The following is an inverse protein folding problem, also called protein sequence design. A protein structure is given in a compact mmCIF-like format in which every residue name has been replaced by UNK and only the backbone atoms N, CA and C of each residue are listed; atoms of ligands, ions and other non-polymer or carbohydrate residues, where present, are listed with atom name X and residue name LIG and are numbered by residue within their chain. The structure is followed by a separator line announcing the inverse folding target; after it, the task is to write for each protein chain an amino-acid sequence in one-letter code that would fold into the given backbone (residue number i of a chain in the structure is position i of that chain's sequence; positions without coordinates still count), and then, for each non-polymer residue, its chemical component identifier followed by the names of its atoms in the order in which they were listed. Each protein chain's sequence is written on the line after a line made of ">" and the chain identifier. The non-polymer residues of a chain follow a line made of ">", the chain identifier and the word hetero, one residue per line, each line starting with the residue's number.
data_IF_111754706822
#
_entry.id   IF_111754706822
#
_cell.length_a   1.000
_cell.length_b   1.000
_cell.length_c   1.000
_cell.angle_alpha   90.00
_cell.angle_beta   90.00
_cell.angle_gamma   90.00
#
_symmetry.space_group_name_H-M   'P 1'
#
loop_
_entity.id
_entity.type
_entity.pdbx_description
1 polymer ?
#
# COMPACT_ATOMS: atom_id res chain seq x y z
N UNK A 1 -3.68 -2.06 -32.47
CA UNK A 1 -3.86 -0.57 -31.37
C UNK A 1 -4.15 -0.96 -30.37
N UNK A 2 -3.27 -0.50 -29.27
CA UNK A 2 -3.01 -1.43 -27.73
C UNK A 2 -3.45 0.33 -26.92
N UNK A 3 -4.99 -0.18 -26.58
CA UNK A 3 -5.76 0.39 -25.73
C UNK A 3 -4.74 1.03 -24.34
N UNK A 4 -4.50 2.08 -24.10
CA UNK A 4 -4.02 2.95 -23.04
C UNK A 4 -4.45 2.40 -22.18
N UNK A 5 -4.15 2.17 -20.66
CA UNK A 5 -5.48 1.63 -19.61
C UNK A 5 -5.97 3.04 -19.59
N UNK A 6 -7.45 2.56 -19.25
CA UNK A 6 -8.47 3.46 -19.02
C UNK A 6 -8.10 4.59 -18.01
N UNK A 7 -7.00 3.46 -16.99
CA UNK A 7 -6.53 4.77 -15.82
C UNK A 7 -4.98 3.90 -15.32
N UNK A 8 -4.31 5.22 -16.37
CA UNK A 8 -2.89 5.10 -15.83
C UNK A 8 -2.34 5.27 -14.84
N UNK A 9 -1.50 4.18 -13.94
CA UNK A 9 -1.27 4.09 -12.78
C UNK A 9 -2.55 3.69 -11.35
N UNK A 10 -3.60 3.32 -11.72
CA UNK A 10 -4.85 3.09 -10.69
C UNK A 10 -4.42 1.24 -11.18
N UNK A 11 -4.21 0.98 -10.21
CA UNK A 11 -4.23 -0.82 -9.89
C UNK A 11 -5.61 -1.21 -8.71
N UNK A 12 -6.30 -1.92 -9.53
CA UNK A 12 -7.61 -3.03 -8.95
C UNK A 12 -7.27 -3.97 -8.11
N UNK A 13 -7.28 -3.97 -7.16
CA UNK A 13 -7.08 -5.11 -6.54
C UNK A 13 -8.65 -6.64 -6.64
N UNK A 14 -8.29 -7.66 -6.31
CA UNK A 14 -8.81 -8.81 -5.83
C UNK A 14 -9.51 -8.43 -5.08
N UNK A 15 -11.21 -8.59 -5.30
CA UNK A 15 -12.08 -8.71 -3.82
C UNK A 15 -12.67 -9.96 -3.66
N UNK A 16 -11.96 -10.26 -2.51
CA UNK A 16 -12.53 -11.81 -1.86
C UNK A 16 -13.47 -12.03 -0.75
N UNK A 17 -14.41 -12.80 -0.80
CA UNK A 17 -15.24 -13.01 0.57
C UNK A 17 -15.37 -13.42 1.58
N UNK A 18 -13.76 -14.18 1.33
CA UNK A 18 -13.15 -14.93 2.76
C UNK A 18 -11.84 -14.57 2.78
N UNK A 19 -10.65 -15.01 3.24
CA UNK A 19 -9.67 -15.03 3.55
C UNK A 19 -9.37 -16.47 3.04
N UNK A 20 -8.68 -16.42 1.68
CA UNK A 20 -8.04 -17.38 1.03
C UNK A 20 -7.17 -18.00 2.02
N UNK A 21 -7.26 -19.78 2.17
CA UNK A 21 -6.14 -20.33 3.07
C UNK A 21 -4.73 -20.36 2.54
N UNK A 22 -3.63 -20.01 3.50
CA UNK A 22 -2.52 -19.23 3.58
C UNK A 22 -2.22 -17.61 3.61
N UNK A 23 -3.04 -16.68 2.95
CA UNK A 23 -3.16 -15.68 3.13
C UNK A 23 -3.83 -14.79 4.54
N UNK A 24 -3.79 -13.75 4.63
CA UNK A 24 -3.70 -12.78 6.07
C UNK A 24 -5.03 -11.55 5.59
N UNK A 25 -5.59 -11.17 6.54
CA UNK A 25 -6.12 -10.11 6.65
C UNK A 25 -5.44 -9.30 7.47
N UNK A 26 -5.40 -7.78 6.98
CA UNK A 26 -5.37 -6.97 7.89
C UNK A 26 -5.82 -5.48 8.12
N UNK A 27 -5.96 -5.33 8.83
CA UNK A 27 -7.48 -3.74 8.83
C UNK A 27 -6.15 -2.55 8.38
N UNK A 28 -7.03 -2.05 7.66
CA UNK A 28 -6.56 -0.57 6.97
C UNK A 28 -7.09 0.46 8.32
N UNK A 29 -6.64 1.25 8.51
CA UNK A 29 -6.67 2.24 9.51
C UNK A 29 -6.34 3.68 9.06
N UNK A 30 -5.91 4.06 8.28
CA UNK A 30 -6.20 5.33 7.49
C UNK A 30 -6.00 5.72 6.04
N UNK A 31 -6.31 6.71 5.19
CA UNK A 31 -6.43 6.74 3.99
C UNK A 31 -4.63 6.99 3.11
N UNK A 32 -3.97 6.42 3.85
CA UNK A 32 -2.69 7.28 3.71
C UNK A 32 -2.32 6.64 2.34
N UNK A 33 -3.08 5.25 1.77
CA UNK A 33 -2.83 4.26 0.33
C UNK A 33 -3.91 4.45 -0.19
N UNK A 34 -4.75 5.38 -0.13
CA UNK A 34 -5.92 5.88 -1.23
C UNK A 34 -5.25 6.48 -2.76
N UNK A 35 -6.09 5.76 -3.52
CA UNK A 35 -7.36 5.78 -3.64
C UNK A 35 -6.97 3.98 -3.37
N UNK A 36 -6.12 2.73 -3.63
CA UNK A 36 -6.24 2.52 -3.71
C UNK A 36 -6.92 0.99 -1.99
N UNK A 37 -6.70 1.66 -1.14
CA UNK A 37 -6.43 1.11 0.24
C UNK A 37 -7.63 2.42 1.05
N UNK A 38 -8.63 2.26 1.70
CA UNK A 38 -9.22 3.02 2.68
C UNK A 38 -9.41 2.91 4.20
N UNK A 39 -9.48 3.64 4.67
CA UNK A 39 -9.23 3.21 6.34
C UNK A 39 -11.40 2.64 6.27
N UNK A 40 -10.93 1.28 7.30
CA UNK A 40 -12.01 0.66 7.53
C UNK A 40 -12.15 -0.84 6.86
N UNK A 41 -11.27 -0.56 5.31
CA UNK A 41 -10.61 -1.78 4.37
C UNK A 41 -10.37 -2.98 5.47
N UNK A 42 -10.31 -4.45 4.77
CA UNK A 42 -9.17 -5.38 4.97
C UNK A 42 -8.60 -5.37 4.20
N UNK A 43 -7.14 -5.43 4.30
CA UNK A 43 -6.23 -5.89 3.00
C UNK A 43 -6.15 -7.11 3.02
N UNK A 44 -6.39 -7.86 1.76
CA UNK A 44 -5.79 -9.53 1.94
C UNK A 44 -3.91 -9.66 1.96
N UNK A 45 -3.19 -10.57 2.48
CA UNK A 45 -1.59 -10.06 2.31
C UNK A 45 -1.38 -11.37 1.90
N UNK A 46 -0.39 -11.68 1.36
CA UNK A 46 0.72 -13.03 0.87
C UNK A 46 1.73 -13.06 1.70
N UNK A 47 1.90 -13.53 3.20
CA UNK A 47 2.89 -13.75 3.48
C UNK A 47 4.42 -14.80 2.66
N UNK A 48 3.96 -15.08 2.00
CA UNK A 48 4.98 -15.97 1.14
C UNK A 48 5.39 -14.91 0.44
N UNK A 49 5.07 -13.81 0.26
CA UNK A 49 5.51 -12.77 -1.16
C UNK A 49 6.05 -11.53 -0.48
N UNK A 50 7.16 -11.50 -0.30
CA UNK A 50 8.47 -10.41 0.39
C UNK A 50 9.11 -10.33 -0.40
N UNK A 51 9.23 -10.04 -1.57
CA UNK A 51 10.18 -9.88 -2.68
C UNK A 51 9.87 -8.28 -3.07
N UNK A 52 10.51 -7.19 -3.03
CA UNK A 52 10.04 -5.75 -3.12
C UNK A 52 9.97 -5.72 -4.37
N UNK A 53 8.52 -4.84 -4.87
CA UNK A 53 8.58 -4.97 -6.41
C UNK A 53 8.13 -3.08 -6.14
N UNK A 54 8.60 -2.82 -7.36
CA UNK A 54 7.98 -1.23 -8.14
C UNK A 54 6.44 -1.30 -8.23
N UNK A 55 6.27 0.06 -7.10
CA UNK A 55 4.91 0.33 -7.46
C UNK A 55 3.72 -0.79 -6.40
N UNK A 56 3.98 -1.40 -5.90
CA UNK A 56 3.29 -2.96 -4.88
C UNK A 56 3.30 -2.63 -3.76
N UNK A 57 2.25 -2.78 -2.80
CA UNK A 57 1.89 -2.40 -1.77
C UNK A 57 2.07 -3.18 -0.81
N UNK A 58 2.90 -3.25 0.38
CA UNK A 58 3.31 -4.25 0.79
C UNK A 58 2.74 -4.08 2.39
N UNK A 59 2.41 -5.22 3.60
CA UNK A 59 2.50 -5.08 4.92
C UNK A 59 3.88 -4.86 5.11
N UNK A 60 4.17 -3.79 6.28
CA UNK A 60 6.01 -3.41 6.68
C UNK A 60 5.65 -3.63 8.33
N UNK A 61 7.08 -3.56 8.46
CA UNK A 61 7.23 -3.62 10.42
C UNK A 61 8.13 -2.69 10.16
N UNK A 62 8.21 -1.69 10.96
CA UNK A 62 8.92 -0.65 10.87
C UNK A 62 10.39 -1.05 11.87
N UNK A 63 11.59 -0.46 11.49
CA UNK A 63 12.72 -0.61 12.41
C UNK A 63 13.36 -0.09 13.46
N UNK A 64 12.42 1.13 13.39
CA UNK A 64 12.37 2.06 14.68
C UNK A 64 11.65 1.42 16.32
N UNK A 65 10.63 0.98 15.43
CA UNK A 65 9.64 0.43 16.44
C UNK A 65 8.77 -1.16 16.18
N UNK A 66 9.77 -1.84 16.40
CA UNK A 66 9.03 -3.30 16.14
C UNK A 66 7.71 -3.55 16.91
N UNK A 67 6.87 -4.41 16.30
CA UNK A 67 5.41 -4.63 16.29
C UNK A 67 4.29 -3.49 15.69
N UNK A 68 5.18 -2.31 15.53
CA UNK A 68 4.47 -1.32 14.53
C UNK A 68 4.39 -1.69 13.17
N UNK A 69 3.58 -2.04 12.40
CA UNK A 69 3.00 -2.72 10.95
C UNK A 69 1.92 -0.94 10.34
N UNK A 70 2.70 -1.16 9.04
CA UNK A 70 2.12 -0.01 8.15
C UNK A 70 1.79 -0.48 6.51
N UNK A 71 1.32 -0.33 5.66
CA UNK A 71 1.01 0.00 4.66
C UNK A 71 1.57 0.76 3.75
N UNK A 72 2.37 0.04 2.87
CA UNK A 72 3.81 1.28 2.18
C UNK A 72 3.77 0.82 0.78
N UNK A 73 3.67 1.19 0.00
CA UNK A 73 4.56 0.85 -1.52
C UNK A 73 6.39 0.70 -1.88
N UNK A 74 6.32 0.07 -2.44
CA UNK A 74 7.39 0.12 -2.66
C UNK A 74 8.20 0.43 -4.09
N UNK A 75 8.87 1.51 -4.25
CA UNK A 75 9.42 2.25 -5.50
C UNK A 75 10.87 2.86 -5.79
N UNK A 76 11.52 2.87 -6.56
CA UNK A 76 12.11 3.65 -6.95
C UNK A 76 12.01 5.40 -6.84
N UNK A 77 13.06 6.23 -6.33
CA UNK A 77 13.14 7.68 -6.74
C UNK A 77 14.81 7.74 -8.07
N UNK A 78 14.31 8.88 -8.46
CA UNK A 78 15.47 9.26 -9.23
C UNK A 78 16.37 10.23 -7.79
N UNK A 79 17.62 9.70 -8.55
CA UNK A 79 18.89 10.50 -7.35
C UNK A 79 19.35 9.82 -5.91
N UNK A 80 18.25 8.42 -5.31
CA UNK A 80 18.26 8.15 -4.29
C UNK A 80 18.39 6.56 -4.61
N UNK A 81 19.86 6.06 -3.96
CA UNK A 81 20.54 4.51 -4.37
C UNK A 81 19.55 3.72 -3.44
N UNK A 82 19.13 2.57 -3.79
CA UNK A 82 18.03 1.61 -3.18
C UNK A 82 16.82 1.96 -3.67
N UNK A 83 15.66 0.76 -2.56
CA UNK A 83 14.32 1.31 -2.78
C UNK A 83 14.17 2.04 -1.39
N UNK A 84 13.10 2.85 -1.92
CA UNK A 84 11.95 3.78 -0.98
C UNK A 84 10.79 3.01 -0.66
N UNK A 85 9.73 3.15 0.41
CA UNK A 85 9.07 2.85 1.08
C UNK A 85 8.25 4.06 1.67
N UNK A 86 6.78 4.06 1.10
CA UNK A 86 5.76 5.03 1.78
C UNK A 86 4.50 4.87 1.03
N UNK A 87 3.76 5.66 1.38
CA UNK A 87 2.68 5.47 1.35
C UNK A 87 2.12 6.20 0.06
N UNK A 88 1.34 5.45 -0.73
CA UNK A 88 1.15 5.99 -2.18
C UNK A 88 0.09 7.94 -2.02
N UNK A 89 -0.51 7.83 -1.46
CA UNK A 89 -1.03 9.28 -1.10
C UNK A 89 -0.31 10.23 -0.41
N UNK A 90 0.07 11.08 -1.00
CA UNK A 90 1.34 12.74 -0.71
C UNK A 90 -0.10 13.53 -0.72
N UNK A 91 -0.12 13.93 1.08
CA UNK A 91 -0.68 14.63 1.08
C UNK A 91 -0.46 16.00 -0.07
N UNK A 92 -1.61 16.77 0.48
CA UNK A 92 -1.49 18.42 -0.82
C UNK A 92 -0.56 19.30 0.06
N UNK A 93 -0.41 19.43 1.07
CA UNK A 93 0.39 20.09 2.04
C UNK A 93 1.84 19.12 1.40
N UNK A 94 2.08 17.91 1.57
CA UNK A 94 3.63 17.64 1.32
C UNK A 94 3.94 18.08 -0.20
N UNK A 95 3.16 17.77 -1.49
CA UNK A 95 3.51 18.16 -2.49
C UNK A 95 3.94 19.71 -2.23
N UNK A 96 2.93 20.33 -1.64
CA UNK A 96 3.41 22.03 -1.22
C UNK A 96 5.21 22.41 -0.65
N UNK A 97 5.10 21.58 0.30
CA UNK A 97 6.32 21.37 1.03
C UNK A 97 7.47 21.16 -0.20
N UNK A 98 7.17 20.11 -0.42
CA UNK A 98 8.54 19.68 -1.52
C UNK A 98 8.80 20.82 -2.59
N UNK A 99 7.52 21.42 -3.18
CA UNK A 99 7.10 22.46 -4.26
C UNK A 99 8.21 23.51 -3.87
N UNK A 100 7.82 24.06 -2.08
CA UNK A 100 8.80 24.69 -1.48
C UNK A 100 10.37 24.36 -1.18
N UNK A 101 10.81 23.21 -1.26
CA UNK A 101 12.26 22.78 -1.32
C UNK A 101 12.28 22.10 -0.01
N UNK A 102 11.53 21.74 0.94
CA UNK A 102 11.33 20.88 2.00
C UNK A 102 11.87 19.22 1.15
N UNK A 103 12.60 18.54 2.23
CA UNK A 103 13.13 17.43 1.93
C UNK A 103 12.58 16.56 2.29
N UNK A 104 11.68 15.37 1.58
CA UNK A 104 10.99 14.19 1.55
C UNK A 104 11.48 13.46 2.83
N UNK A 105 12.46 13.59 3.44
CA UNK A 105 12.39 12.30 4.40
C UNK A 105 11.82 12.19 5.68
N UNK A 106 10.89 12.71 6.24
CA UNK A 106 9.65 12.90 6.28
C UNK A 106 8.57 12.08 6.28
N UNK A 107 8.30 11.39 4.54
CA UNK A 107 7.56 11.06 4.41
C UNK A 107 7.60 9.24 4.09
N UNK A 108 9.00 9.55 3.08
CA UNK A 108 8.77 8.12 2.55
C UNK A 108 10.61 7.55 3.47
N UNK A 109 10.35 6.31 4.04
CA UNK A 109 11.92 5.70 4.33
C UNK A 109 12.84 5.38 3.01
N UNK A 110 13.78 5.16 2.88
CA UNK A 110 14.72 5.27 1.84
C UNK A 110 16.08 4.71 2.18
N UNK A 111 16.97 4.13 0.84
CA UNK A 111 18.31 3.85 0.93
C UNK A 111 18.63 2.13 1.22
N UNK A 112 17.08 1.50 1.33
CA UNK A 112 16.97 0.21 1.10
C UNK A 112 17.87 -0.92 0.50
N UNK A 113 18.57 -1.78 0.66
CA UNK A 113 18.66 -2.50 0.18
C UNK A 113 17.74 -3.80 -0.44
N UNK A 114 18.04 -4.57 -0.75
CA UNK A 114 16.68 -5.52 -1.37
C UNK A 114 16.63 -6.88 -0.34
N UNK A 115 17.58 -7.27 -0.03
CA UNK A 115 17.79 -8.06 1.22
C UNK A 115 17.16 -7.58 2.63
N UNK A 116 17.49 -6.36 2.82
CA UNK A 116 16.98 -5.36 4.34
C UNK A 116 15.92 -5.18 3.89
N UNK A 117 15.62 -5.11 2.80
CA UNK A 117 13.90 -4.21 2.59
C UNK A 117 13.13 -5.72 3.37
N UNK A 118 13.06 -6.90 2.30
CA UNK A 118 12.71 -7.79 2.42
C UNK A 118 12.28 -8.96 3.52
N UNK A 119 13.70 -8.68 4.30
CA UNK A 119 13.69 -8.71 6.13
C UNK A 119 12.33 -8.25 6.90
N UNK A 120 11.54 -7.04 5.99
CA UNK A 120 11.11 -5.94 6.88
C UNK A 120 9.25 -6.12 6.00
N UNK A 121 9.16 -6.47 4.94
CA UNK A 121 7.91 -7.17 4.06
C UNK A 121 7.46 -8.68 5.04
N UNK A 122 5.96 -8.03 5.62
CA UNK A 122 5.41 -9.25 6.25
C UNK A 122 4.47 -9.96 4.87
N UNK A 123 4.46 -9.61 3.78
CA UNK A 123 4.09 -9.90 2.77
C UNK A 123 3.19 -8.94 2.02
N UNK A 124 2.78 -9.19 0.42
CA UNK A 124 2.61 -8.38 -0.37
C UNK A 124 0.99 -8.38 -0.40
N UNK A 125 0.14 -7.03 -0.46
CA UNK A 125 -1.17 -7.28 -0.64
C UNK A 125 -1.39 -7.26 -1.84
N UNK A 126 -2.67 -8.22 -1.88
CA UNK A 126 -3.09 -9.00 -3.01
C UNK A 126 -4.29 -8.99 -3.36
N UNK A 127 -5.15 -7.97 -2.56
CA UNK A 127 -6.57 -8.13 -1.78
C UNK A 127 -7.32 -7.53 -1.20
N UNK A 128 -8.30 -7.27 -1.20
CA UNK A 128 -9.41 -6.54 -0.40
C UNK A 128 -10.38 -7.76 0.06
N UNK A 129 -10.28 -7.84 1.54
CA UNK A 129 -11.99 -8.64 1.78
C UNK A 129 -12.52 -7.77 2.27
N UNK A 130 -14.02 -8.49 1.47
CA UNK A 130 -15.43 -7.55 1.71
C UNK A 130 -16.38 -9.37 2.18
N UNK A 131 -16.64 -9.19 3.42
CA UNK A 131 -17.78 -9.55 4.02
C UNK A 131 -18.69 -9.47 3.91
N UNK A 132 -19.53 -10.23 2.90
CA UNK A 132 -21.29 -10.04 2.45
C UNK A 132 -21.85 -8.79 2.37
N UNK A 133 -21.78 -7.76 0.98
CA UNK A 133 -23.15 -7.06 1.08
C UNK A 133 -23.71 -6.49 2.13
N UNK A 134 -24.27 -6.01 2.59
CA UNK A 134 -25.72 -5.47 3.23
C UNK A 134 -26.26 -5.50 2.05
N UNK A 135 -27.67 -5.74 2.50
CA UNK A 135 -28.32 -5.36 0.93
C UNK A 135 -28.73 -4.71 0.69
N UNK A 136 -29.00 -4.11 -0.40
CA UNK A 136 -29.51 -2.54 -0.98
C UNK A 136 -30.53 -2.19 -0.11
N UNK A 137 -30.77 -0.88 0.59
CA UNK A 137 -31.15 -0.52 0.90
C UNK A 137 -32.53 0.07 0.41
N UNK A 138 -33.66 -0.59 0.61
CA UNK A 138 -34.98 -0.75 -0.40
C UNK A 138 -35.44 0.62 -0.16
N UNK A 139 -35.49 1.61 -1.18
CA UNK A 139 -35.82 2.78 -1.20
C UNK A 139 -37.18 3.06 -0.77
N UNK A 140 -37.98 3.28 0.65
CA UNK A 140 -38.41 3.44 1.00
C UNK A 140 -39.93 4.42 0.04
N UNK A 141 -40.94 3.82 -0.36
CA UNK A 141 -42.04 4.29 -0.82
C UNK A 141 -42.61 5.73 -0.33
#
# INVERSE_FOLDING_TARGET
>A
MTSAPQQPGLRSFIVYDRVPAGLAAYPITDDRNAPHLHMGDFAIIDPSDTDPCEGELFLMEWRSSPGHYSVNETFFRPGITGWCVGPVAQPEWVKEAIAAGAQPARWCDFGYKTEALRERLMGRIVGLFQSTYSEPMEAGQ
#
